data_IF_304141825237
#
_entry.id   IF_304141825237
#
_cell.length_a   1.000
_cell.length_b   1.000
_cell.length_c   1.000
_cell.angle_alpha   90.00
_cell.angle_beta   90.00
_cell.angle_gamma   90.00
#
_symmetry.space_group_name_H-M   'P 1'
#
loop_
_entity.id
_entity.type
_entity.pdbx_description
1 polymer ?
#
# COMPACT_ATOMS: atom_id res chain seq x y z
N UNK A 1 -15.76 -40.88 -43.53
CA UNK A 1 -15.15 -40.95 -42.61
C UNK A 1 -14.93 -39.26 -42.17
N UNK A 2 -15.23 -38.24 -41.34
CA UNK A 2 -15.21 -36.90 -41.14
C UNK A 2 -14.63 -36.93 -40.42
N UNK A 3 -13.66 -35.96 -41.03
CA UNK A 3 -12.34 -35.05 -40.28
C UNK A 3 -12.88 -34.11 -39.47
N UNK A 4 -12.69 -34.19 -37.74
CA UNK A 4 -13.01 -33.03 -36.75
C UNK A 4 -11.87 -32.03 -37.17
N UNK A 5 -12.57 -30.41 -37.36
CA UNK A 5 -11.40 -29.70 -37.34
C UNK A 5 -10.36 -29.73 -36.05
N UNK A 6 -9.64 -29.87 -35.68
CA UNK A 6 -8.95 -29.16 -34.48
C UNK A 6 -8.81 -27.85 -34.31
N UNK A 7 -9.59 -27.44 -33.66
CA UNK A 7 -9.66 -26.07 -32.85
C UNK A 7 -8.23 -25.54 -32.50
N UNK A 8 -7.58 -24.89 -32.72
CA UNK A 8 -6.09 -23.98 -32.32
C UNK A 8 -6.50 -23.43 -31.03
N UNK A 9 -6.50 -24.31 -30.11
CA UNK A 9 -5.86 -23.03 -28.68
C UNK A 9 -5.20 -22.10 -28.77
N UNK A 10 -5.64 -20.96 -29.08
CA UNK A 10 -4.08 -19.71 -28.49
C UNK A 10 -3.92 -20.35 -27.47
N UNK A 11 -2.44 -20.58 -27.41
CA UNK A 11 -1.72 -20.67 -25.90
C UNK A 11 -1.07 -19.16 -25.71
N UNK A 12 -1.55 -18.10 -25.58
CA UNK A 12 -1.03 -17.55 -25.31
C UNK A 12 0.47 -17.97 -24.21
N UNK A 13 1.50 -17.04 -24.07
CA UNK A 13 2.40 -17.42 -23.07
C UNK A 13 1.87 -16.94 -22.21
N UNK A 14 2.35 -17.80 -21.11
CA UNK A 14 1.64 -18.12 -19.84
C UNK A 14 2.14 -16.28 -19.40
N UNK A 15 1.82 -15.71 -18.66
CA UNK A 15 2.09 -14.16 -18.20
C UNK A 15 3.27 -14.55 -17.72
N UNK A 16 4.44 -14.01 -17.57
CA UNK A 16 5.40 -14.05 -16.45
C UNK A 16 5.04 -13.37 -15.48
N UNK A 17 4.55 -13.95 -14.40
CA UNK A 17 4.35 -13.53 -13.55
C UNK A 17 5.66 -13.12 -12.53
N UNK A 18 5.88 -11.64 -12.61
CA UNK A 18 6.84 -11.43 -11.85
C UNK A 18 6.78 -11.40 -10.48
N UNK A 19 8.06 -11.96 -10.02
CA UNK A 19 7.86 -12.06 -8.49
C UNK A 19 6.95 -11.53 -7.80
N UNK A 20 6.28 -11.23 -6.85
CA UNK A 20 5.33 -9.95 -6.23
C UNK A 20 6.43 -9.42 -5.33
N UNK A 21 6.13 -7.75 -5.69
CA UNK A 21 7.13 -6.69 -4.90
C UNK A 21 7.21 -7.24 -3.24
N UNK A 22 8.00 -7.46 -2.92
CA UNK A 22 8.44 -7.59 -1.45
C UNK A 22 9.14 -6.68 -0.95
N UNK A 23 7.97 -5.72 -0.03
CA UNK A 23 8.32 -4.61 0.70
C UNK A 23 8.88 -5.02 2.52
N UNK A 24 10.01 -4.89 1.98
CA UNK A 24 10.77 -5.18 3.72
C UNK A 24 9.99 -4.21 4.80
N UNK A 25 9.42 -4.75 5.28
CA UNK A 25 9.67 -3.93 6.81
C UNK A 25 10.54 -3.65 7.81
N UNK A 26 10.85 -2.85 7.57
CA UNK A 26 12.13 -2.43 8.61
C UNK A 26 11.50 -2.33 10.29
N UNK A 27 12.67 -2.06 11.15
CA UNK A 27 11.73 -1.62 12.78
C UNK A 27 11.16 -0.98 12.66
N UNK A 28 11.14 0.41 12.33
CA UNK A 28 10.48 1.77 11.77
C UNK A 28 9.25 1.03 11.51
N UNK A 29 9.08 0.99 10.63
CA UNK A 29 7.49 0.48 9.87
C UNK A 29 6.35 -0.46 10.56
N UNK A 30 7.46 -1.53 11.31
CA UNK A 30 6.65 -2.14 12.44
C UNK A 30 6.12 -1.28 13.49
N UNK A 31 7.44 -0.44 13.91
CA UNK A 31 6.56 -0.05 15.00
C UNK A 31 4.78 1.60 14.67
N UNK A 32 5.26 2.19 13.40
CA UNK A 32 4.25 2.68 12.52
C UNK A 32 2.79 2.13 12.46
N UNK A 33 3.13 0.58 12.40
CA UNK A 33 2.07 -0.50 11.95
C UNK A 33 1.21 -0.68 13.28
N UNK A 34 1.81 -0.60 14.40
CA UNK A 34 1.78 -0.77 15.84
C UNK A 34 0.99 0.31 16.44
N UNK A 35 1.34 1.01 16.06
CA UNK A 35 0.48 2.06 16.29
C UNK A 35 -0.68 2.63 15.81
N UNK A 36 -0.15 2.45 14.28
CA UNK A 36 -2.29 2.42 13.48
C UNK A 36 -3.22 1.55 14.29
N UNK A 37 -2.32 0.22 14.57
CA UNK A 37 -3.10 -1.09 15.04
C UNK A 37 -3.92 -0.69 16.61
N UNK A 38 -3.04 0.09 17.15
CA UNK A 38 -3.55 0.54 18.19
C UNK A 38 -4.47 1.38 18.26
N UNK A 39 -4.67 2.81 17.75
CA UNK A 39 -5.32 3.59 16.98
C UNK A 39 -6.76 3.07 16.83
N UNK A 40 -6.39 1.55 16.12
CA UNK A 40 -7.74 1.53 15.42
C UNK A 40 -8.36 1.05 15.76
N UNK A 41 -8.07 -0.16 16.80
CA UNK A 41 -8.68 -1.38 18.71
C UNK A 41 -9.03 0.38 18.93
N UNK A 42 -8.30 1.18 19.47
CA UNK A 42 -8.63 2.31 20.35
C UNK A 42 -10.20 3.15 19.87
N UNK A 43 -10.17 3.49 18.15
CA UNK A 43 -11.54 3.93 17.53
C UNK A 43 -12.59 3.28 17.60
N UNK A 44 -12.51 1.52 16.96
CA UNK A 44 -13.50 0.86 17.41
C UNK A 44 -14.01 0.27 17.89
N UNK A 45 -13.53 0.64 19.22
CA UNK A 45 -13.64 0.00 20.95
C UNK A 45 -14.55 1.45 21.50
N UNK A 46 -14.65 2.77 20.45
CA UNK A 46 -15.26 4.14 21.20
C UNK A 46 -16.61 3.69 20.97
N UNK A 47 -17.49 3.49 22.24
CA UNK A 47 -19.14 3.34 22.26
C UNK A 47 -19.54 4.75 22.62
N UNK A 48 -20.31 5.23 22.23
CA UNK A 48 -21.93 6.12 22.85
C UNK A 48 -21.08 7.69 22.78
N UNK A 49 -19.90 7.60 22.39
CA UNK A 49 -19.51 9.04 22.50
C UNK A 49 -19.27 9.46 20.84
N UNK A 50 -19.84 10.10 20.20
CA UNK A 50 -19.31 10.84 18.43
C UNK A 50 -18.72 11.56 18.57
N UNK A 51 -18.37 12.15 19.21
CA UNK A 51 -17.09 13.60 19.51
C UNK A 51 -15.85 12.55 19.42
N UNK A 52 -15.77 11.72 20.81
CA UNK A 52 -14.46 11.58 21.29
C UNK A 52 -14.15 9.93 19.81
N UNK A 53 -15.13 9.10 19.30
CA UNK A 53 -15.25 8.73 18.15
C UNK A 53 -14.51 9.19 17.13
N UNK A 54 -15.17 10.46 16.64
CA UNK A 54 -14.47 11.20 15.63
C UNK A 54 -12.32 11.86 15.81
N UNK A 55 -12.66 12.25 17.21
CA UNK A 55 -10.89 12.87 17.64
C UNK A 55 -10.25 11.10 17.20
N UNK A 56 -11.00 9.84 17.68
CA UNK A 56 -9.73 8.84 17.45
C UNK A 56 -9.60 8.52 16.07
N UNK A 57 -11.16 8.40 15.51
CA UNK A 57 -10.64 8.51 13.62
C UNK A 57 -9.75 8.91 13.18
N UNK A 58 -9.34 10.57 13.77
CA UNK A 58 -8.56 11.04 12.89
C UNK A 58 -7.37 11.01 13.40
N UNK A 59 -7.33 10.37 14.92
CA UNK A 59 -5.31 10.01 14.96
C UNK A 59 -5.00 8.51 14.34
N UNK A 60 -6.11 7.89 14.49
CA UNK A 60 -6.01 6.54 13.48
C UNK A 60 -5.74 6.78 11.77
N UNK A 61 -6.54 7.76 11.84
CA UNK A 61 -5.99 8.13 9.94
C UNK A 61 -4.47 8.81 10.09
N UNK A 62 -4.28 9.55 10.76
CA UNK A 62 -3.21 10.17 10.72
C UNK A 62 -1.56 9.00 10.82
N UNK A 63 -1.96 7.87 11.92
CA UNK A 63 -1.10 7.04 11.70
C UNK A 63 -1.42 5.97 10.69
N UNK A 64 -1.96 6.04 9.75
CA UNK A 64 -2.63 4.91 8.60
C UNK A 64 -2.13 5.91 7.34
N UNK A 65 -1.71 7.30 7.30
CA UNK A 65 -1.00 7.85 6.31
C UNK A 65 0.32 7.81 6.59
N UNK A 66 1.09 8.23 7.96
CA UNK A 66 2.46 8.16 7.56
C UNK A 66 2.85 6.98 7.39
N UNK A 67 1.70 5.31 7.84
CA UNK A 67 2.47 4.69 7.53
C UNK A 67 2.48 3.86 5.86
N UNK A 68 1.49 4.81 5.15
CA UNK A 68 1.39 4.41 3.66
C UNK A 68 2.05 5.27 2.72
N UNK A 69 2.33 6.42 3.74
CA UNK A 69 3.33 7.11 2.86
C UNK A 69 5.11 5.92 2.83
N UNK A 70 5.12 5.84 4.27
CA UNK A 70 6.33 5.16 3.96
C UNK A 70 6.85 3.98 3.10
N UNK A 71 5.97 3.15 3.49
CA UNK A 71 5.27 2.09 2.23
C UNK A 71 5.50 2.23 0.75
N UNK A 72 4.85 3.61 0.16
CA UNK A 72 4.73 3.45 -0.82
C UNK A 72 6.15 4.37 -1.12
N UNK A 73 6.92 5.35 -0.02
CA UNK A 73 8.35 5.60 0.00
C UNK A 73 9.23 4.63 -0.70
N UNK A 74 9.19 3.18 0.23
CA UNK A 74 9.85 1.93 0.08
C UNK A 74 9.31 1.23 -1.18
N UNK A 75 8.27 1.22 -1.87
CA UNK A 75 7.78 0.68 -3.07
C UNK A 75 8.70 1.62 -4.58
N UNK A 76 8.40 2.59 -4.01
CA UNK A 76 9.39 3.89 -5.23
C UNK A 76 10.69 3.21 -5.65
N UNK A 77 11.27 3.24 -4.43
CA UNK A 77 12.70 2.80 -4.37
C UNK A 77 13.26 1.65 -4.80
N UNK A 78 12.15 0.79 -4.32
CA UNK A 78 12.39 -0.69 -5.06
C UNK A 78 12.52 -0.67 -6.61
N UNK A 79 11.25 0.09 -6.71
CA UNK A 79 11.20 -0.30 -8.25
C UNK A 79 12.06 1.14 -9.47
N UNK A 80 12.40 1.70 -8.55
CA UNK A 80 13.65 2.58 -9.15
C UNK A 80 13.23 3.76 -8.98
N UNK A 81 11.80 4.33 -8.63
CA UNK A 81 11.14 5.34 -8.89
C UNK A 81 11.95 6.62 -7.78
N UNK A 82 11.82 7.98 -8.17
CA UNK A 82 12.09 8.53 -7.43
C UNK A 82 10.87 8.76 -6.00
N UNK A 83 11.11 8.69 -5.07
CA UNK A 83 9.89 8.89 -4.16
C UNK A 83 8.97 10.18 -4.61
N UNK A 84 7.48 10.47 -4.87
CA UNK A 84 7.01 11.01 -5.26
C UNK A 84 7.46 12.79 -4.70
N UNK A 85 7.77 12.64 -3.52
CA UNK A 85 7.70 14.08 -2.38
C UNK A 85 9.22 14.75 -2.84
N UNK A 86 9.69 13.65 -3.55
CA UNK A 86 11.21 14.36 -3.73
C UNK A 86 11.22 15.00 -5.37
N UNK A 87 10.32 14.78 -6.36
CA UNK A 87 9.87 15.96 -7.49
C UNK A 87 9.49 17.43 -7.05
N UNK A 88 8.55 17.30 -6.39
CA UNK A 88 7.54 18.32 -6.36
C UNK A 88 9.03 19.60 -5.99
N UNK A 89 9.82 19.03 -5.16
CA UNK A 89 11.10 19.98 -4.36
C UNK A 89 12.02 20.31 -5.46
N UNK A 90 12.26 20.04 -6.48
CA UNK A 90 12.84 20.16 -7.39
C UNK A 90 12.71 20.83 -8.21
N UNK A 91 11.26 21.46 -8.74
CA UNK A 91 10.36 21.98 -9.50
C UNK A 91 10.35 23.62 -9.50
N UNK A 92 10.24 23.72 -7.82
CA UNK A 92 10.20 24.90 -7.08
C UNK A 92 11.60 25.54 -7.07
N UNK A 93 12.72 25.47 -7.65
CA UNK A 93 13.78 26.33 -7.38
C UNK A 93 14.25 26.42 -8.70
N UNK A 94 13.62 26.70 -10.04
CA UNK A 94 14.08 27.79 -10.87
C UNK A 94 12.47 28.76 -11.45
#
# INVERSE_FOLDING_TARGET
MATIPRKYIRTEPPALLTEPLAVHLDRSTLVQLNDYRQAQHAWLGCIGDAAERNRRHKVMEGFGALLALDITNQVALQLGESPNWAADEQENRK
#
